data_IF_102844282358
#
_entry.id   IF_102844282358
#
_cell.length_a   1.000
_cell.length_b   1.000
_cell.length_c   1.000
_cell.angle_alpha   90.00
_cell.angle_beta   90.00
_cell.angle_gamma   90.00
#
_symmetry.space_group_name_H-M   'P 1'
#
loop_
_entity.id
_entity.type
_entity.pdbx_description
1 polymer ?
#
# COMPACT_ATOMS: atom_id res chain seq x y z
N UNK A 1 -0.99 -22.00 8.47
CA UNK A 1 -1.66 -20.45 8.52
C UNK A 1 -0.67 -20.21 7.14
N UNK A 2 -0.79 -19.96 5.87
CA UNK A 2 -0.13 -19.05 4.46
C UNK A 2 0.35 -17.32 5.40
N UNK A 3 1.40 -17.08 5.28
CA UNK A 3 1.59 -16.13 5.18
C UNK A 3 1.54 -14.89 4.42
N UNK A 4 0.57 -13.76 4.70
CA UNK A 4 -0.41 -13.10 3.68
C UNK A 4 0.39 -11.60 4.34
N UNK A 5 0.62 -10.66 3.08
CA UNK A 5 1.42 -9.08 3.41
C UNK A 5 0.49 -8.15 2.65
N UNK A 6 0.36 -6.82 2.91
CA UNK A 6 -0.05 -6.22 2.20
C UNK A 6 0.64 -5.07 2.26
N UNK A 7 1.03 -4.31 1.09
CA UNK A 7 1.69 -3.38 1.07
C UNK A 7 0.65 -1.65 0.97
N UNK A 8 1.30 -0.80 1.41
CA UNK A 8 0.24 0.25 2.33
C UNK A 8 1.17 1.52 2.35
N UNK A 9 1.12 2.52 2.38
CA UNK A 9 1.69 4.30 2.33
C UNK A 9 1.08 4.28 3.97
N UNK A 10 2.18 4.28 4.08
CA UNK A 10 1.69 4.77 6.32
C UNK A 10 2.48 6.33 6.01
N UNK A 11 1.07 7.09 7.43
CA UNK A 11 1.40 8.15 8.38
C UNK A 11 1.11 7.92 9.41
N UNK A 12 2.04 8.92 10.05
CA UNK A 12 2.24 8.73 11.32
C UNK A 12 1.64 10.19 12.22
N UNK A 13 0.91 10.07 12.93
CA UNK A 13 0.35 11.59 13.86
C UNK A 13 0.09 11.50 15.14
N UNK A 14 1.48 10.90 15.46
CA UNK A 14 2.43 10.77 16.85
C UNK A 14 1.01 9.72 18.00
N UNK A 15 -0.16 9.64 17.69
CA UNK A 15 -1.10 8.68 18.50
C UNK A 15 -1.35 8.01 17.56
N UNK A 16 -1.42 7.36 16.21
CA UNK A 16 -2.34 7.14 15.61
C UNK A 16 -1.17 7.06 14.42
N UNK A 17 -0.97 5.66 13.45
CA UNK A 17 -0.78 4.86 12.12
C UNK A 17 -1.75 4.69 11.58
N UNK A 18 -1.55 5.20 10.06
CA UNK A 18 -2.98 5.58 9.37
C UNK A 18 -2.06 4.39 8.19
N UNK A 19 -2.43 3.52 7.55
CA UNK A 19 -1.97 2.56 6.54
C UNK A 19 -3.12 2.73 5.22
N UNK A 20 -3.19 3.20 4.45
CA UNK A 20 -3.51 4.21 3.38
C UNK A 20 -3.11 3.10 2.00
N UNK A 21 -4.09 2.65 1.74
CA UNK A 21 -4.44 1.67 -0.06
C UNK A 21 -3.26 2.74 -1.36
N UNK A 22 -3.11 1.93 -1.80
CA UNK A 22 -2.40 2.78 -2.98
C UNK A 22 -3.31 1.71 -4.31
N UNK A 23 -4.52 2.30 -4.15
CA UNK A 23 -5.66 2.24 -4.93
C UNK A 23 -7.04 3.19 -5.10
N UNK A 24 -7.79 3.34 -6.38
CA UNK A 24 -8.48 4.22 -6.73
C UNK A 24 -10.14 3.09 -6.34
N UNK A 25 -10.00 1.75 -5.82
CA UNK A 25 -10.60 1.66 -5.23
C UNK A 25 -11.71 1.51 -3.71
N UNK A 26 -13.08 2.12 -4.14
CA UNK A 26 -13.67 2.86 -2.50
C UNK A 26 -13.86 1.86 -1.66
N UNK A 27 -14.06 0.40 -2.14
CA UNK A 27 -14.25 -0.37 -1.05
C UNK A 27 -12.40 -0.97 -0.40
N UNK A 28 -11.69 -0.75 -0.83
CA UNK A 28 -10.53 -0.40 0.01
C UNK A 28 -10.54 0.60 0.99
N UNK A 29 -10.71 -0.18 2.19
CA UNK A 29 -10.51 1.27 3.36
C UNK A 29 -8.92 1.34 4.02
N UNK A 30 -8.69 2.69 4.57
CA UNK A 30 -7.75 2.29 5.65
C UNK A 30 -7.30 1.78 6.35
N UNK A 31 -6.54 1.35 6.69
CA UNK A 31 -6.04 0.79 8.19
C UNK A 31 -5.40 1.52 9.43
N UNK A 32 -6.24 1.47 10.60
CA UNK A 32 -5.88 2.29 11.71
C UNK A 32 -5.37 1.80 12.47
N UNK A 33 -4.15 1.65 12.93
CA UNK A 33 -3.54 1.25 14.42
C UNK A 33 -3.70 2.57 15.45
N UNK A 34 -4.27 2.87 16.35
CA UNK A 34 -4.10 3.59 17.46
C UNK A 34 -3.03 3.02 18.24
N UNK A 35 -2.34 3.72 18.98
CA UNK A 35 -1.73 3.50 20.70
C UNK A 35 -2.21 2.94 21.62
N UNK A 36 -3.53 2.94 21.68
CA UNK A 36 -4.58 2.24 22.66
C UNK A 36 -4.39 0.66 22.52
N UNK A 37 -4.36 0.67 20.85
CA UNK A 37 -4.03 -0.92 20.69
C UNK A 37 -2.87 -1.64 21.08
N UNK A 38 -2.03 -1.04 21.31
CA UNK A 38 -0.49 -1.88 21.82
C UNK A 38 0.79 -1.14 21.15
N UNK A 39 1.98 -1.42 21.63
CA UNK A 39 3.03 -1.25 20.67
C UNK A 39 3.34 -1.37 19.36
N UNK A 40 3.07 -0.63 18.71
CA UNK A 40 3.85 -1.11 17.15
C UNK A 40 5.20 -1.09 16.87
N UNK A 41 5.74 -1.89 16.56
CA UNK A 41 7.01 -1.77 15.58
C UNK A 41 7.55 -1.73 14.49
N UNK A 42 7.81 -0.52 14.19
CA UNK A 42 7.93 -0.65 12.44
C UNK A 42 9.76 -1.56 12.66
N UNK A 43 9.50 -2.21 11.52
CA UNK A 43 10.52 -3.46 11.63
C UNK A 43 11.11 -3.07 10.04
N UNK A 44 10.61 -2.00 8.99
CA UNK A 44 11.22 -1.62 7.79
C UNK A 44 10.25 -0.83 7.16
N UNK A 45 11.21 -0.09 6.02
CA UNK A 45 10.27 0.80 5.00
C UNK A 45 10.54 -0.14 3.77
N UNK A 46 9.05 -0.50 2.95
CA UNK A 46 9.64 -1.24 1.19
C UNK A 46 9.24 0.04 0.84
N UNK A 47 10.17 0.14 -0.26
CA UNK A 47 10.15 0.80 -1.58
C UNK A 47 9.61 0.17 -3.26
N UNK A 48 8.94 0.88 -3.63
CA UNK A 48 8.37 0.07 -4.99
C UNK A 48 9.07 1.17 -5.86
N UNK A 49 9.73 0.75 -6.90
CA UNK A 49 10.32 1.52 -8.26
C UNK A 49 9.56 0.51 -9.41
N UNK A 50 8.70 1.15 -9.86
CA UNK A 50 8.09 1.20 -10.99
C UNK A 50 9.22 1.54 -12.21
N UNK A 51 9.83 0.86 -13.08
CA UNK A 51 10.59 1.09 -14.15
C UNK A 51 9.89 2.14 -15.03
N UNK A 52 10.40 2.71 -16.18
CA UNK A 52 9.61 3.44 -16.88
C UNK A 52 9.31 2.41 -17.93
N UNK A 53 9.87 1.35 -18.31
CA UNK A 53 9.75 0.59 -19.64
C UNK A 53 8.55 -0.43 -18.98
N UNK A 54 8.48 -0.65 -17.56
CA UNK A 54 7.19 -1.60 -17.69
C UNK A 54 6.07 -0.34 -17.54
N UNK A 55 5.51 0.52 -16.89
CA UNK A 55 4.59 1.45 -17.60
C UNK A 55 4.00 1.71 -19.35
N UNK A 56 5.22 1.48 -20.17
CA UNK A 56 4.99 1.67 -21.38
C UNK A 56 4.86 0.21 -22.02
N UNK A 57 4.42 -0.98 -21.05
CA UNK A 57 4.16 -2.35 -21.74
C UNK A 57 2.52 -2.17 -21.16
N UNK A 58 2.60 -1.93 -19.99
CA UNK A 58 1.36 -1.81 -18.95
C UNK A 58 0.26 -1.16 -19.94
N UNK A 59 0.38 0.08 -20.46
CA UNK A 59 -0.48 1.08 -21.42
C UNK A 59 -0.84 0.13 -22.89
N UNK A 60 0.15 -0.62 -23.61
CA UNK A 60 -0.07 -1.31 -24.33
C UNK A 60 -0.91 -2.35 -24.06
N UNK A 61 -0.71 -3.08 -23.28
CA UNK A 61 -1.69 -4.37 -23.22
C UNK A 61 -3.03 -3.84 -22.60
N UNK A 62 -3.54 -2.60 -22.06
CA UNK A 62 -4.50 -2.38 -21.53
C UNK A 62 -5.43 -2.08 -23.19
N UNK A 63 -4.72 -1.34 -24.24
CA UNK A 63 -5.21 -0.94 -25.54
C UNK A 63 -5.57 -2.11 -26.74
N UNK A 64 -4.49 -3.39 -26.55
CA UNK A 64 -5.21 -4.53 -27.20
C UNK A 64 -6.31 -5.49 -26.59
N UNK A 65 -6.77 -4.47 -25.47
CA UNK A 65 -7.84 -5.26 -24.63
C UNK A 65 -9.26 -4.75 -24.67
N UNK A 66 -9.01 -3.48 -25.38
CA UNK A 66 -10.33 -2.60 -26.07
C UNK A 66 -11.05 -2.53 -27.35
#
# INVERSE_FOLDING_TARGET
>A
MSYSALMRRWYSTGRTLVLSPDSFDADIEDIVLRWEDGPIRVLGTVFHFQAPDDWEEWIRLQDLTT
#
